data_IF_625125567976
#
_entry.id   IF_625125567976
#
_cell.length_a   1.000
_cell.length_b   1.000
_cell.length_c   1.000
_cell.angle_alpha   90.00
_cell.angle_beta   90.00
_cell.angle_gamma   90.00
#
_symmetry.space_group_name_H-M   'P 1'
#
loop_
_entity.id
_entity.type
_entity.pdbx_description
1 polymer ?
#
# COMPACT_ATOMS: atom_id res chain seq x y z
N UNK A 1 6.94 -38.18 17.03
CA UNK A 1 7.41 -37.17 18.05
C UNK A 1 6.96 -35.71 17.13
N UNK A 2 6.32 -35.00 18.17
CA UNK A 2 5.95 -33.27 16.80
C UNK A 2 6.62 -32.71 17.33
N UNK A 3 7.24 -31.74 16.11
CA UNK A 3 7.84 -30.55 16.01
C UNK A 3 7.04 -29.78 16.32
N UNK A 4 7.22 -28.74 17.73
CA UNK A 4 5.92 -27.91 17.61
C UNK A 4 7.09 -26.60 17.21
N UNK A 5 7.08 -25.99 16.22
CA UNK A 5 7.19 -24.61 15.26
C UNK A 5 7.23 -23.75 16.25
N UNK A 6 8.41 -23.51 16.89
CA UNK A 6 8.43 -22.45 17.60
C UNK A 6 8.17 -21.31 16.83
N UNK A 7 6.89 -20.35 17.13
CA UNK A 7 6.78 -19.19 16.10
C UNK A 7 7.22 -18.04 17.05
N UNK A 8 8.52 -17.92 16.23
CA UNK A 8 9.30 -16.57 16.97
C UNK A 8 8.50 -15.22 16.80
N UNK A 9 8.96 -14.76 18.34
CA UNK A 9 8.36 -12.94 18.02
C UNK A 9 8.51 -12.35 17.35
N UNK A 10 7.48 -11.73 16.06
CA UNK A 10 8.14 -10.85 15.63
C UNK A 10 8.45 -9.69 15.90
N UNK A 11 9.76 -9.50 15.91
CA UNK A 11 10.38 -8.47 16.57
C UNK A 11 10.12 -7.36 15.34
N UNK A 12 8.84 -6.45 16.48
CA UNK A 12 9.13 -5.26 15.61
C UNK A 12 10.14 -4.11 15.81
N UNK A 13 11.26 -4.44 14.99
CA UNK A 13 12.38 -3.35 14.96
C UNK A 13 11.38 -2.32 14.40
N UNK A 14 11.74 -0.89 15.09
CA UNK A 14 11.59 0.24 14.62
C UNK A 14 12.92 0.68 14.30
N UNK A 15 13.55 1.12 12.63
CA UNK A 15 14.61 2.34 12.43
C UNK A 15 14.70 2.97 13.17
N UNK A 16 16.09 3.05 13.67
CA UNK A 16 16.24 4.10 14.76
C UNK A 16 16.87 5.62 13.57
N UNK A 17 16.25 6.74 14.50
CA UNK A 17 16.29 8.07 13.95
C UNK A 17 17.81 8.12 13.07
N UNK A 18 19.02 7.73 13.48
CA UNK A 18 20.02 7.84 12.73
C UNK A 18 20.48 6.81 11.71
N UNK A 19 19.73 5.33 11.36
CA UNK A 19 19.59 5.00 10.68
C UNK A 19 19.59 5.33 9.16
N UNK A 20 18.45 6.09 8.70
CA UNK A 20 17.60 6.54 7.80
C UNK A 20 18.90 7.40 7.33
N UNK A 21 19.41 8.28 8.26
CA UNK A 21 20.81 8.90 7.54
C UNK A 21 21.89 8.53 6.77
N UNK A 22 22.47 7.26 7.46
CA UNK A 22 23.16 6.28 6.86
C UNK A 22 23.13 6.14 5.73
N UNK A 23 21.68 5.80 5.38
CA UNK A 23 21.15 5.03 3.73
C UNK A 23 20.62 6.38 2.97
N UNK A 24 20.68 7.19 3.36
CA UNK A 24 20.35 8.23 2.48
C UNK A 24 21.55 9.26 1.79
N UNK A 25 23.04 8.94 2.14
CA UNK A 25 24.40 9.79 2.53
C UNK A 25 24.13 10.94 2.27
N UNK A 26 24.67 11.58 3.13
CA UNK A 26 24.73 13.31 3.25
C UNK A 26 23.90 13.89 1.94
N UNK A 27 23.25 14.35 1.75
CA UNK A 27 21.99 14.54 0.31
C UNK A 27 22.19 15.95 0.66
N UNK A 28 22.57 17.07 -0.41
CA UNK A 28 22.00 18.27 -0.32
C UNK A 28 21.34 18.53 0.52
N UNK A 29 21.43 19.71 1.22
CA UNK A 29 20.36 20.51 2.22
C UNK A 29 19.28 21.20 1.39
N UNK A 30 18.04 20.38 2.36
CA UNK A 30 17.21 21.46 1.77
C UNK A 30 16.39 22.56 2.10
N UNK A 31 15.66 22.81 1.56
CA UNK A 31 15.16 23.80 1.69
C UNK A 31 15.12 24.83 2.96
N UNK A 32 14.32 23.81 3.44
CA UNK A 32 14.13 24.25 4.64
C UNK A 32 15.46 24.66 5.75
N UNK A 33 17.05 24.20 5.06
CA UNK A 33 18.31 23.69 5.97
C UNK A 33 18.82 24.90 5.22
N UNK A 34 18.37 25.62 4.12
CA UNK A 34 19.12 26.40 3.19
C UNK A 34 18.19 28.05 3.67
N UNK A 35 17.02 27.93 3.93
CA UNK A 35 16.52 29.17 4.52
C UNK A 35 16.85 29.40 6.14
N UNK A 36 17.54 29.08 6.66
CA UNK A 36 18.04 28.84 8.18
C UNK A 36 19.47 29.48 7.53
N UNK A 37 20.30 28.59 6.99
CA UNK A 37 21.70 29.47 6.87
C UNK A 37 21.73 30.75 6.01
N UNK A 38 20.63 30.84 5.42
CA UNK A 38 20.81 32.46 4.69
C UNK A 38 20.31 32.90 5.73
N UNK A 39 19.41 33.23 6.71
CA UNK A 39 19.53 33.86 7.99
C UNK A 39 20.72 34.45 8.64
N UNK A 40 21.31 33.12 8.75
CA UNK A 40 22.49 33.54 9.62
C UNK A 40 24.02 34.36 8.42
N UNK A 41 24.01 33.87 7.44
CA UNK A 41 25.03 34.46 6.46
C UNK A 41 24.44 35.95 6.52
N UNK A 42 23.43 36.03 6.07
CA UNK A 42 23.12 37.46 5.74
C UNK A 42 23.08 37.87 4.21
N UNK A 43 22.42 39.19 3.52
CA UNK A 43 22.77 39.03 2.30
C UNK A 43 24.61 40.28 1.57
N UNK A 44 25.14 39.71 2.29
CA UNK A 44 26.21 41.09 2.40
C UNK A 44 27.62 40.64 3.46
N UNK A 45 27.36 39.21 3.42
CA UNK A 45 28.62 38.63 4.07
C UNK A 45 29.55 38.06 3.22
N UNK A 46 30.89 38.78 3.03
CA UNK A 46 31.99 38.33 2.50
C UNK A 46 32.00 36.84 2.04
N UNK A 47 32.73 36.22 1.15
CA UNK A 47 32.76 34.88 0.60
C UNK A 47 33.61 33.70 1.85
N UNK A 48 34.57 34.24 2.55
CA UNK A 48 35.23 33.47 3.32
C UNK A 48 34.81 33.61 4.72
N UNK A 49 34.29 34.87 4.81
CA UNK A 49 33.06 34.76 6.59
C UNK A 49 32.05 33.90 6.50
N UNK A 50 31.01 33.66 4.98
CA UNK A 50 30.48 33.04 4.73
C UNK A 50 30.36 31.83 5.24
N UNK A 51 31.36 31.14 4.91
CA UNK A 51 32.13 29.74 4.67
C UNK A 51 32.16 29.35 6.10
N UNK A 52 33.12 30.14 6.87
CA UNK A 52 33.22 29.73 8.17
C UNK A 52 31.66 29.71 8.95
N UNK A 53 30.94 30.52 8.61
CA UNK A 53 29.61 30.37 9.41
C UNK A 53 28.98 28.91 8.48
N UNK A 54 29.01 28.92 7.42
CA UNK A 54 28.50 27.93 6.96
C UNK A 54 28.77 26.47 7.86
N UNK A 55 30.26 26.49 7.85
CA UNK A 55 31.02 25.51 8.54
C UNK A 55 30.48 25.57 10.00
N UNK A 56 30.13 25.90 11.18
CA UNK A 56 29.78 26.58 12.22
C UNK A 56 28.17 25.77 12.19
N UNK A 57 27.49 26.62 11.25
CA UNK A 57 25.93 26.01 10.96
C UNK A 57 25.67 24.04 10.41
N UNK A 58 26.65 23.70 9.59
CA UNK A 58 26.32 22.14 10.00
C UNK A 58 27.24 21.33 10.82
N UNK A 59 28.21 22.07 11.78
CA UNK A 59 28.27 21.48 12.99
C UNK A 59 27.65 22.08 13.94
N UNK A 60 27.15 22.67 14.33
CA UNK A 60 26.15 22.89 15.03
C UNK A 60 26.74 24.29 16.00
N UNK A 61 27.77 24.99 15.71
CA UNK A 61 28.08 25.78 16.72
C UNK A 61 27.59 27.40 16.01
N UNK A 62 26.65 27.56 15.98
CA UNK A 62 25.71 28.91 15.55
C UNK A 62 25.28 29.01 17.33
N UNK A 63 24.71 30.53 17.28
CA UNK A 63 24.21 31.38 18.25
C UNK A 63 22.82 30.70 17.91
N UNK A 64 22.07 29.87 19.20
CA UNK A 64 20.76 29.49 18.55
C UNK A 64 20.27 28.40 18.56
N UNK A 65 21.22 27.21 18.50
CA UNK A 65 21.30 25.83 18.73
C UNK A 65 20.26 25.39 19.57
N UNK A 66 20.35 26.38 20.91
CA UNK A 66 19.17 26.14 21.95
C UNK A 66 17.62 26.46 21.82
N UNK A 67 17.34 26.63 20.62
CA UNK A 67 16.07 26.83 20.21
C UNK A 67 15.50 26.15 20.01
N UNK A 68 14.54 25.57 20.95
CA UNK A 68 13.91 24.91 20.80
C UNK A 68 12.74 23.90 19.48
N UNK A 69 12.56 24.66 18.63
CA UNK A 69 12.60 24.80 17.33
C UNK A 69 13.78 24.75 16.76
N UNK A 70 15.23 24.49 16.76
CA UNK A 70 15.69 24.29 15.73
C UNK A 70 16.39 22.64 15.78
N UNK A 71 16.07 21.79 15.23
CA UNK A 71 16.20 20.67 14.94
C UNK A 71 17.55 20.10 13.94
N UNK A 72 18.10 18.88 13.99
CA UNK A 72 17.97 18.09 12.61
C UNK A 72 17.38 17.24 11.96
N UNK A 73 17.66 17.55 10.60
CA UNK A 73 16.87 16.53 9.58
C UNK A 73 16.72 15.09 9.83
N UNK A 74 15.95 14.15 9.53
CA UNK A 74 16.38 13.05 9.43
C UNK A 74 16.86 12.70 8.55
N UNK A 75 16.54 13.49 7.28
CA UNK A 75 17.08 12.91 6.20
C UNK A 75 18.39 13.53 5.36
N UNK A 76 18.38 14.68 5.63
CA UNK A 76 19.74 15.33 5.10
C UNK A 76 20.76 15.74 6.09
N UNK A 77 20.37 15.51 7.55
CA UNK A 77 21.20 16.02 9.11
C UNK A 77 21.51 17.50 9.02
N UNK A 78 21.17 18.05 8.70
CA UNK A 78 21.14 19.58 8.43
C UNK A 78 20.00 20.40 9.60
N UNK A 79 20.39 21.17 9.94
CA UNK A 79 19.67 21.66 11.14
C UNK A 79 18.99 22.99 10.31
N UNK A 80 17.36 22.95 10.70
CA UNK A 80 16.52 23.56 10.05
C UNK A 80 15.71 24.52 11.05
N UNK A 81 15.00 25.28 11.28
CA UNK A 81 14.08 25.96 11.63
C UNK A 81 12.51 25.19 11.83
N UNK A 82 11.72 24.65 12.79
CA UNK A 82 10.45 23.82 12.55
C UNK A 82 9.35 25.32 12.48
N UNK A 83 8.60 25.56 11.29
CA UNK A 83 7.39 26.28 10.87
C UNK A 83 6.53 26.25 11.41
N UNK A 84 6.07 24.19 12.09
CA UNK A 84 4.85 23.41 12.29
C UNK A 84 4.51 24.62 13.55
N UNK A 85 3.21 24.32 13.94
CA UNK A 85 2.43 24.74 14.74
C UNK A 85 3.01 24.23 16.20
N UNK A 86 3.08 22.40 15.88
CA UNK A 86 3.06 21.83 16.89
C UNK A 86 4.49 21.39 17.31
N UNK A 87 5.46 22.41 16.56
CA UNK A 87 7.02 21.49 16.82
C UNK A 87 6.86 20.17 16.97
N UNK A 88 6.30 19.66 15.33
CA UNK A 88 6.66 18.80 15.18
C UNK A 88 7.50 17.62 14.10
N UNK A 89 7.78 18.81 13.40
CA UNK A 89 8.95 18.21 11.84
C UNK A 89 9.77 17.31 12.62
N UNK A 90 10.04 16.63 11.54
CA UNK A 90 11.17 15.92 11.55
C UNK A 90 12.07 15.75 10.58
N UNK A 91 12.00 16.85 9.34
CA UNK A 91 12.46 16.99 7.96
C UNK A 91 12.44 18.59 7.58
N UNK A 92 13.61 19.26 6.79
CA UNK A 92 13.52 20.21 6.39
C UNK A 92 12.82 20.80 5.13
N UNK A 93 12.29 20.06 4.50
CA UNK A 93 11.73 19.99 3.18
C UNK A 93 10.80 18.44 2.71
N UNK A 94 9.68 18.97 2.06
CA UNK A 94 8.94 17.89 1.11
C UNK A 94 9.79 17.19 0.75
N UNK A 95 10.56 17.60 0.42
CA UNK A 95 11.75 16.69 -0.63
C UNK A 95 12.39 15.38 0.42
N UNK A 96 12.56 15.88 1.40
CA UNK A 96 13.36 15.20 2.64
C UNK A 96 12.38 14.11 3.34
N UNK A 97 11.08 14.84 3.59
CA UNK A 97 9.99 13.59 3.81
C UNK A 97 10.01 12.46 2.98
N UNK A 98 9.52 12.84 1.48
CA UNK A 98 10.20 11.74 0.81
C UNK A 98 10.52 10.92 0.19
N UNK A 99 11.71 11.20 0.52
CA UNK A 99 13.21 10.28 0.59
C UNK A 99 13.48 9.48 1.69
N UNK A 100 12.65 10.13 3.08
CA UNK A 100 12.55 9.34 4.42
C UNK A 100 11.44 8.54 4.13
N UNK A 101 10.62 8.59 3.63
CA UNK A 101 9.60 7.78 3.76
C UNK A 101 10.00 6.87 2.87
N UNK A 102 10.71 6.84 1.87
CA UNK A 102 11.01 5.51 0.41
C UNK A 102 12.21 4.55 0.89
N UNK A 103 12.91 5.33 2.22
CA UNK A 103 13.63 4.69 3.18
C UNK A 103 13.15 3.83 3.95
N UNK A 104 12.13 3.88 4.61
CA UNK A 104 11.43 3.29 5.66
C UNK A 104 10.94 2.31 4.85
N UNK A 105 9.96 2.53 3.72
CA UNK A 105 9.85 1.76 3.49
C UNK A 105 10.06 0.92 2.69
N UNK A 106 11.44 0.82 2.18
CA UNK A 106 12.30 0.07 1.49
C UNK A 106 12.55 -1.05 2.42
N UNK A 107 13.31 -0.77 3.80
CA UNK A 107 13.27 -1.30 4.65
C UNK A 107 12.70 -2.08 5.41
N UNK A 108 10.92 -1.88 5.55
CA UNK A 108 9.85 -2.31 5.79
C UNK A 108 9.30 -3.83 5.23
N UNK A 109 10.11 -3.17 3.52
CA UNK A 109 9.67 -4.42 2.64
C UNK A 109 10.85 -5.49 2.70
N UNK A 110 11.73 -4.54 3.26
CA UNK A 110 12.99 -6.26 3.45
C UNK A 110 12.84 -6.93 4.52
N UNK A 111 12.97 -6.56 5.91
CA UNK A 111 11.81 -6.95 7.31
C UNK A 111 11.30 -7.67 6.60
N UNK A 112 9.55 -7.54 6.03
CA UNK A 112 8.93 -8.48 5.69
C UNK A 112 9.48 -8.99 4.42
N UNK A 113 10.32 -9.57 3.93
CA UNK A 113 10.98 -10.38 3.55
C UNK A 113 12.08 -11.47 4.18
N UNK A 114 12.42 -10.76 5.06
CA UNK A 114 13.49 -11.44 6.03
C UNK A 114 12.31 -12.55 6.61
N UNK A 115 13.18 -13.84 6.33
CA UNK A 115 12.15 -15.07 6.68
C UNK A 115 11.09 -15.91 6.75
N UNK A 116 10.61 -14.91 4.94
CA UNK A 116 10.02 -15.44 4.62
C UNK A 116 10.46 -16.10 3.23
N UNK A 117 10.14 -17.76 2.59
CA UNK A 117 10.58 -17.58 1.67
C UNK A 117 9.53 -17.21 0.55
N UNK A 118 10.69 -16.98 -0.48
CA UNK A 118 9.93 -15.94 -1.49
C UNK A 118 9.16 -17.01 -2.49
N UNK A 119 7.83 -16.43 -2.31
CA UNK A 119 6.74 -17.01 -3.26
C UNK A 119 7.49 -17.45 -4.52
N UNK A 120 7.12 -18.32 -5.17
CA UNK A 120 8.07 -19.07 -6.37
C UNK A 120 7.03 -18.27 -7.26
N UNK A 121 7.45 -17.64 -8.46
CA UNK A 121 7.23 -17.16 -9.32
C UNK A 121 6.52 -18.03 -10.14
N UNK A 122 5.48 -17.69 -10.96
CA UNK A 122 4.50 -18.55 -12.11
C UNK A 122 5.87 -19.35 -13.05
N UNK A 123 7.03 -18.42 -13.18
CA UNK A 123 7.96 -18.92 -14.07
C UNK A 123 8.51 -19.99 -13.41
N UNK A 124 9.14 -19.48 -12.02
CA UNK A 124 10.15 -20.53 -10.96
C UNK A 124 9.20 -21.88 -10.99
N UNK A 125 7.78 -21.81 -11.07
CA UNK A 125 7.45 -23.06 -11.52
C UNK A 125 7.22 -24.08 -12.08
N UNK A 126 7.18 -23.72 -13.13
CA UNK A 126 6.69 -24.06 -14.96
C UNK A 126 8.20 -23.76 -15.61
N UNK A 127 9.07 -23.01 -15.32
CA UNK A 127 9.98 -23.19 -16.42
C UNK A 127 11.22 -23.88 -15.55
N UNK A 128 12.02 -24.95 -16.06
CA UNK A 128 12.73 -25.22 -15.77
C UNK A 128 14.36 -24.34 -16.02
N UNK A 129 14.58 -23.82 -14.97
CA UNK A 129 15.96 -22.84 -15.31
C UNK A 129 17.15 -23.33 -14.65
N UNK A 130 18.26 -23.23 -15.39
CA UNK A 130 19.35 -24.37 -14.84
C UNK A 130 19.74 -25.78 -15.76
N UNK A 131 19.14 -26.17 -17.08
CA UNK A 131 19.59 -26.84 -17.73
C UNK A 131 20.09 -26.24 -18.80
N UNK A 132 21.05 -27.57 -19.48
CA UNK A 132 21.71 -26.62 -21.17
C UNK A 132 20.81 -26.32 -21.78
N UNK A 133 19.61 -26.22 -21.83
CA UNK A 133 18.60 -26.21 -22.39
C UNK A 133 17.46 -25.57 -21.71
N UNK A 134 16.96 -24.59 -21.43
CA UNK A 134 16.01 -24.05 -20.92
C UNK A 134 14.89 -23.83 -21.60
N UNK A 135 13.28 -24.85 -20.74
CA UNK A 135 12.49 -25.13 -21.29
C UNK A 135 11.25 -25.17 -20.33
N UNK A 136 10.05 -24.61 -20.81
CA UNK A 136 8.74 -25.01 -20.74
C UNK A 136 8.15 -26.56 -19.93
N UNK A 137 7.81 -26.55 -18.81
CA UNK A 137 7.83 -27.87 -17.98
C UNK A 137 5.98 -28.36 -19.17
N UNK A 138 5.45 -27.61 -19.37
CA UNK A 138 4.41 -27.51 -21.08
C UNK A 138 4.00 -26.40 -21.71
N UNK A 139 3.92 -26.81 -23.10
CA UNK A 139 3.34 -25.87 -23.88
C UNK A 139 2.35 -24.96 -23.17
N UNK A 140 1.16 -25.51 -22.94
CA UNK A 140 0.00 -24.81 -22.10
C UNK A 140 0.24 -23.44 -21.24
N UNK A 141 1.47 -23.79 -20.54
CA UNK A 141 2.34 -22.72 -19.25
C UNK A 141 2.99 -22.08 -19.93
N UNK A 142 3.87 -22.22 -21.21
CA UNK A 142 3.99 -21.05 -22.02
C UNK A 142 3.00 -20.56 -22.38
N UNK A 143 2.05 -20.69 -22.95
CA UNK A 143 1.11 -19.89 -23.54
C UNK A 143 0.40 -19.30 -22.43
N UNK A 144 0.56 -19.58 -21.40
CA UNK A 144 -0.55 -18.92 -20.63
C UNK A 144 0.54 -17.74 -19.73
N UNK A 145 1.84 -17.74 -19.15
CA UNK A 145 2.52 -17.12 -19.51
C UNK A 145 2.52 -15.77 -20.27
N UNK A 146 2.70 -16.23 -21.56
CA UNK A 146 2.70 -15.19 -22.56
C UNK A 146 1.65 -14.32 -22.96
N UNK A 147 0.30 -15.00 -22.88
CA UNK A 147 -0.68 -14.36 -22.61
C UNK A 147 -1.33 -13.09 -21.23
N UNK A 148 -0.61 -13.46 -20.21
CA UNK A 148 -0.55 -12.28 -19.09
C UNK A 148 0.54 -11.33 -19.54
N UNK A 149 1.78 -11.84 -20.14
CA UNK A 149 2.77 -11.17 -20.11
C UNK A 149 2.75 -9.79 -21.99
N UNK A 150 1.22 -10.39 -22.66
CA UNK A 150 1.02 -9.62 -23.81
C UNK A 150 2.27 -10.22 -25.29
N UNK A 151 2.97 -11.25 -24.64
CA UNK A 151 3.68 -11.55 -25.90
C UNK A 151 3.47 -12.37 -27.02
N UNK A 152 1.93 -13.19 -26.58
CA UNK A 152 1.17 -13.95 -27.71
C UNK A 152 -0.33 -13.53 -27.71
N UNK A 153 -0.26 -12.16 -28.80
CA UNK A 153 -1.69 -11.74 -28.71
C UNK A 153 -2.23 -12.17 -29.72
N UNK A 154 -2.78 -12.84 -30.20
CA UNK A 154 -3.41 -13.48 -31.32
C UNK A 154 -4.56 -12.59 -31.83
N UNK A 155 -3.31 -11.65 -33.01
CA UNK A 155 -4.32 -10.35 -33.70
C UNK A 155 -4.92 -9.02 -33.16
N UNK A 156 -4.25 -8.14 -33.51
CA UNK A 156 -5.22 -6.41 -33.49
C UNK A 156 -5.61 -6.35 -32.40
N UNK A 157 -4.97 -6.68 -30.88
CA UNK A 157 -5.45 -6.39 -29.16
C UNK A 157 -5.43 -4.51 -29.54
N UNK A 158 -5.17 -3.57 -31.02
CA UNK A 158 -4.93 -2.24 -30.27
C UNK A 158 -6.41 -1.62 -30.32
N UNK A 159 -7.47 -2.19 -30.52
CA UNK A 159 -8.70 -1.59 -29.72
C UNK A 159 -9.05 -1.73 -28.54
N UNK A 160 -8.85 -2.70 -27.94
CA UNK A 160 -8.94 -3.48 -26.74
C UNK A 160 -7.62 -2.44 -25.50
N UNK A 161 -6.72 -2.61 -26.33
CA UNK A 161 -5.31 -1.30 -25.73
C UNK A 161 -5.89 0.20 -25.64
N UNK A 162 -6.37 0.42 -26.46
CA UNK A 162 -6.83 2.24 -26.72
C UNK A 162 -8.77 2.10 -25.95
N UNK A 163 -9.61 1.26 -25.87
CA UNK A 163 -10.44 1.16 -24.89
C UNK A 163 -10.13 1.23 -23.38
N UNK A 164 -9.71 0.47 -22.92
CA UNK A 164 -8.10 0.20 -21.60
C UNK A 164 -7.94 1.64 -21.51
N UNK A 165 -7.25 1.73 -22.33
CA UNK A 165 -6.30 3.54 -22.14
C UNK A 165 -7.53 4.70 -22.06
N UNK A 166 -8.76 4.68 -22.17
CA UNK A 166 -9.80 5.74 -22.14
C UNK A 166 -10.26 5.14 -21.04
N UNK A 167 -10.96 3.82 -20.85
CA UNK A 167 -11.25 3.71 -19.24
C UNK A 167 -10.26 4.09 -17.71
N UNK A 168 -9.03 3.58 -18.10
CA UNK A 168 -7.90 4.48 -17.43
C UNK A 168 -8.31 5.87 -17.09
N UNK A 169 -8.42 6.65 -18.25
CA UNK A 169 -7.92 8.37 -18.93
C UNK A 169 -9.63 8.83 -17.56
N UNK A 170 -11.04 8.01 -18.19
CA UNK A 170 -12.05 8.46 -17.48
C UNK A 170 -12.47 8.12 -16.41
N UNK A 171 -11.57 6.76 -15.82
CA UNK A 171 -11.64 6.70 -14.48
C UNK A 171 -10.39 7.30 -13.25
N UNK A 172 -9.52 8.31 -14.17
CA UNK A 172 -8.37 9.24 -13.72
C UNK A 172 -7.23 8.21 -12.86
N UNK A 173 -7.06 7.18 -14.00
CA UNK A 173 -6.12 6.78 -13.37
C UNK A 173 -5.92 5.76 -12.23
N UNK A 174 -6.96 6.08 -11.45
CA UNK A 174 -6.82 5.09 -10.33
C UNK A 174 -7.42 3.90 -10.15
N UNK A 175 -6.30 2.73 -10.09
CA UNK A 175 -7.11 1.66 -10.23
C UNK A 175 -7.88 1.60 -9.01
N UNK A 176 -9.22 1.19 -9.03
CA UNK A 176 -10.07 0.43 -7.81
C UNK A 176 -8.78 -0.63 -7.11
N UNK A 177 -8.70 0.15 -5.77
CA UNK A 177 -8.05 -1.11 -4.76
C UNK A 177 -8.86 -2.45 -4.93
N UNK A 178 -7.94 -3.41 -4.92
CA UNK A 178 -8.66 -4.85 -5.02
C UNK A 178 -8.45 -4.16 -3.36
N UNK A 179 -9.56 -4.48 -2.84
CA UNK A 179 -10.67 -4.57 -1.17
C UNK A 179 -9.39 -6.60 -1.32
N UNK A 180 -8.54 -6.49 -0.15
CA UNK A 180 -8.50 -7.50 0.14
C UNK A 180 -9.41 -7.92 1.37
N UNK A 181 -10.37 -9.29 1.05
CA UNK A 181 -11.28 -9.78 2.19
C UNK A 181 -9.98 -10.76 2.65
N UNK A 182 -10.11 -9.66 3.70
CA UNK A 182 -9.48 -10.62 5.43
C UNK A 182 -10.50 -11.79 5.53
N UNK A 183 -9.80 -13.10 5.49
CA UNK A 183 -10.62 -13.78 5.82
C UNK A 183 -10.54 -14.83 6.99
N UNK A 184 -10.64 -14.65 7.88
CA UNK A 184 -10.52 -15.10 9.02
C UNK A 184 -10.89 -16.58 9.51
N UNK A 185 -11.48 -17.61 8.31
CA UNK A 185 -11.51 -18.84 8.37
C UNK A 185 -12.83 -19.46 9.14
N UNK A 186 -13.21 -18.88 10.20
CA UNK A 186 -14.48 -18.64 10.37
C UNK A 186 -16.02 -17.74 10.36
N UNK A 187 -16.84 -18.95 9.54
CA UNK A 187 -18.00 -18.53 8.64
C UNK A 187 -18.92 -17.63 9.57
N UNK A 188 -18.31 -16.55 10.64
CA UNK A 188 -19.49 -15.51 10.85
C UNK A 188 -19.52 -14.33 9.78
N UNK A 189 -20.95 -15.26 8.94
CA UNK A 189 -21.33 -13.64 8.21
C UNK A 189 -21.71 -12.36 8.75
N UNK A 190 -20.34 -11.91 8.51
CA UNK A 190 -20.48 -10.05 8.74
C UNK A 190 -21.66 -9.84 7.55
N UNK A 191 -22.30 -8.51 8.08
CA UNK A 191 -23.28 -8.17 6.71
C UNK A 191 -22.37 -7.23 5.75
N UNK A 192 -22.17 -7.45 5.60
CA UNK A 192 -21.63 -6.42 3.81
C UNK A 192 -22.18 -5.52 3.07
N UNK A 193 -22.28 -4.42 3.29
CA UNK A 193 -22.83 -3.54 2.88
C UNK A 193 -22.48 -3.03 1.34
N UNK A 194 -23.20 -3.64 -0.02
CA UNK A 194 -22.42 -3.66 -1.17
C UNK A 194 -23.32 -2.07 -1.23
N UNK A 195 -22.38 -0.77 -1.12
CA UNK A 195 -22.54 0.45 -1.70
C UNK A 195 -22.95 0.79 -3.21
N UNK A 196 -23.83 0.40 -3.56
CA UNK A 196 -24.42 0.27 -4.63
C UNK A 196 -24.30 2.19 -5.10
N UNK A 197 -23.64 3.35 -5.47
CA UNK A 197 -23.62 4.05 -5.85
C UNK A 197 -23.94 5.43 -5.04
N UNK A 198 -22.73 6.29 -4.14
CA UNK A 198 -23.30 7.56 -4.34
C UNK A 198 -24.72 8.48 -4.91
N UNK A 199 -26.23 8.37 -4.14
CA UNK A 199 -26.57 9.49 -4.33
C UNK A 199 -27.58 9.59 -2.85
N UNK A 200 -27.52 10.53 -2.11
CA UNK A 200 -28.42 10.79 -1.05
C UNK A 200 -28.33 10.00 0.11
N UNK A 201 -27.88 10.99 1.06
CA UNK A 201 -27.85 11.03 2.81
C UNK A 201 -29.35 11.51 2.49
N UNK A 202 -30.60 10.83 2.48
CA UNK A 202 -31.83 10.79 3.96
C UNK A 202 -32.56 9.77 4.07
N UNK A 203 -32.14 10.43 5.63
CA UNK A 203 -32.23 9.46 6.89
C UNK A 203 -33.93 9.21 6.92
N UNK A 204 -34.56 8.78 5.77
CA UNK A 204 -35.73 8.30 6.07
C UNK A 204 -35.66 6.96 7.34
N UNK A 205 -37.13 6.94 7.86
CA UNK A 205 -37.15 6.26 9.23
C UNK A 205 -37.14 4.83 8.18
N UNK A 206 -36.16 3.76 8.49
CA UNK A 206 -36.92 2.41 7.92
C UNK A 206 -37.48 2.14 9.36
N UNK A 207 -39.01 1.52 8.69
CA UNK A 207 -39.81 1.12 9.41
C UNK A 207 -39.72 -0.78 9.06
N UNK A 208 -39.24 -1.61 10.21
CA UNK A 208 -39.03 -3.06 10.16
C UNK A 208 -40.43 -3.48 10.28
N UNK A 209 -40.87 -4.07 9.19
CA UNK A 209 -42.23 -4.57 9.90
C UNK A 209 -41.86 -6.46 9.92
N UNK A 210 -42.52 -6.38 11.01
CA UNK A 210 -42.27 -8.25 11.63
C UNK A 210 -43.36 -9.04 11.02
N UNK A 211 -42.73 -9.89 9.88
CA UNK A 211 -43.94 -10.52 9.14
C UNK A 211 -43.50 -11.90 9.84
N UNK A 212 -44.74 -12.50 9.82
CA UNK A 212 -44.55 -14.29 9.84
C UNK A 212 -44.10 -14.79 8.83
N UNK A 213 -43.13 -15.94 9.04
CA UNK A 213 -42.45 -16.98 8.46
C UNK A 213 -43.54 -17.48 6.99
N UNK A 214 -44.70 -17.52 7.45
CA UNK A 214 -45.82 -18.15 6.37
C UNK A 214 -46.19 -16.65 5.31
N UNK A 215 -46.32 -15.45 5.96
CA UNK A 215 -46.55 -13.88 5.39
C UNK A 215 -45.28 -13.93 3.92
N UNK A 216 -44.06 -14.22 5.15
CA UNK A 216 -42.84 -14.21 3.80
C UNK A 216 -43.01 -14.94 2.99
N UNK A 217 -42.99 -16.57 3.30
CA UNK A 217 -43.54 -17.32 1.96
C UNK A 217 -44.37 -17.55 1.16
N UNK A 218 -45.74 -16.75 1.55
CA UNK A 218 -46.66 -16.29 0.39
C UNK A 218 -45.93 -15.42 -0.36
N UNK A 219 -45.27 -14.24 -0.37
CA UNK A 219 -44.90 -12.83 -1.00
C UNK A 219 -43.73 -13.29 -1.91
N UNK A 220 -42.96 -14.34 -1.38
CA UNK A 220 -42.09 -15.13 -2.60
C UNK A 220 -42.23 -15.93 -3.05
N UNK A 221 -43.43 -16.68 -2.91
CA UNK A 221 -44.20 -17.67 -4.11
C UNK A 221 -44.89 -16.73 -4.87
N UNK A 222 -45.27 -15.32 -4.33
CA UNK A 222 -46.07 -14.62 -5.14
C UNK A 222 -44.95 -13.84 -5.98
N UNK A 223 -44.04 -13.08 -5.81
CA UNK A 223 -42.78 -12.54 -6.53
C UNK A 223 -41.94 -13.43 -7.52
N UNK A 224 -41.48 -14.89 -7.07
CA UNK A 224 -41.21 -15.68 -7.81
C UNK A 224 -41.19 -16.85 -8.00
N UNK A 225 -42.38 -16.82 -8.13
CA UNK A 225 -42.89 -18.23 -7.97
C UNK A 225 -42.31 -20.04 -7.80
N UNK A 226 -42.97 -20.50 -7.62
CA UNK A 226 -43.29 -22.31 -6.71
C UNK A 226 -41.78 -22.32 -7.46
N UNK A 227 -41.02 -22.60 -8.40
CA UNK A 227 -40.25 -23.37 -9.01
C UNK A 227 -38.58 -22.40 -8.46
N UNK A 228 -38.64 -21.12 -8.80
CA UNK A 228 -37.37 -20.94 -8.10
C UNK A 228 -37.45 -20.77 -6.39
N UNK A 229 -38.29 -20.40 -5.84
CA UNK A 229 -38.37 -20.86 -4.38
C UNK A 229 -37.86 -22.35 -4.24
N UNK A 230 -38.45 -22.98 -4.77
CA UNK A 230 -37.86 -24.63 -4.63
C UNK A 230 -35.78 -24.86 -4.75
N UNK A 231 -35.90 -24.32 -6.09
CA UNK A 231 -34.45 -24.35 -6.23
C UNK A 231 -33.12 -23.43 -5.17
N UNK A 232 -34.06 -22.73 -4.82
CA UNK A 232 -33.36 -21.68 -3.52
C UNK A 232 -33.54 -22.29 -2.27
N UNK A 233 -34.16 -23.12 -2.08
CA UNK A 233 -34.82 -23.45 -0.86
C UNK A 233 -33.26 -25.29 -0.76
N UNK A 234 -33.33 -25.65 -1.77
CA UNK A 234 -32.44 -26.80 -2.33
C UNK A 234 -31.08 -26.55 -1.79
N UNK A 235 -30.42 -24.91 -2.65
CA UNK A 235 -29.79 -24.42 -2.81
C UNK A 235 -28.91 -24.04 -1.17
N UNK A 236 -30.37 -23.52 -0.79
CA UNK A 236 -30.12 -23.48 1.10
C UNK A 236 -29.69 -24.48 1.84
N UNK A 237 -30.12 -25.63 1.57
CA UNK A 237 -29.95 -27.27 1.86
C UNK A 237 -28.67 -27.48 1.65
N UNK A 238 -28.10 -27.24 1.08
CA UNK A 238 -26.75 -27.86 0.11
C UNK A 238 -25.76 -27.11 0.89
N UNK A 239 -26.09 -25.67 1.05
CA UNK A 239 -25.21 -24.94 1.53
C UNK A 239 -25.01 -25.11 3.21
N UNK A 240 -26.32 -25.52 4.04
CA UNK A 240 -26.22 -25.79 5.51
C UNK A 240 -25.45 -27.27 5.99
N UNK A 241 -25.66 -28.28 4.58
CA UNK A 241 -24.68 -29.79 4.54
C UNK A 241 -23.32 -29.09 4.62
N UNK A 242 -23.15 -28.58 4.04
CA UNK A 242 -21.13 -28.58 3.73
C UNK A 242 -21.10 -29.23 2.43
N UNK A 243 -21.46 -29.76 1.39
CA UNK A 243 -20.87 -30.09 0.66
C UNK A 243 -20.84 -29.88 -0.82
N UNK A 244 -19.86 -28.77 -0.65
CA UNK A 244 -19.17 -28.47 -1.72
C UNK A 244 -18.64 -29.36 -2.85
N UNK A 245 -18.79 -29.71 -3.79
CA UNK A 245 -18.18 -30.11 -5.32
C UNK A 245 -17.60 -28.96 -5.70
#
# INVERSE_FOLDING_TARGET
MQETAAIMPIVTFKMKKGEVLVVTDLKEPGAGAIELARQYIGPKAEYYDALDIMADVIDGYFIGVEDPRVRRCNCCGFFYRDTTKNNSSLTCSLECKTKKDVVIKAWRREVRKAGKPRRPTFKNLYYTEGLEYPFWANEDRMYEYDRKRGGYSYGDNFEEYVGRKLLDAQMGGKKKSAQIIDYDGYDKAMPFEVNLSEKLHKTNKKTVYKRSAAEIDAELLERYGAEKLRQARMQAKYFETGNYF
#
